data_IF_283064713144
#
_entry.id   IF_283064713144
#
_cell.length_a   1.000
_cell.length_b   1.000
_cell.length_c   1.000
_cell.angle_alpha   90.00
_cell.angle_beta   90.00
_cell.angle_gamma   90.00
#
_symmetry.space_group_name_H-M   'P 1'
#
loop_
_entity.id
_entity.type
_entity.pdbx_description
1 polymer ?
#
# COMPACT_ATOMS: atom_id res chain seq x y z
N UNK A 1 -7.42 24.55 -19.93
CA UNK A 1 -7.07 23.11 -20.26
C UNK A 1 -8.49 22.74 -21.15
N UNK A 2 -7.64 21.94 -22.46
CA UNK A 2 -8.95 22.02 -23.63
C UNK A 2 -9.51 20.81 -22.96
N UNK A 3 -10.77 20.44 -22.84
CA UNK A 3 -11.51 19.54 -22.08
C UNK A 3 -11.65 17.70 -23.04
N UNK A 4 -11.10 18.08 -23.77
CA UNK A 4 -10.96 16.90 -25.23
C UNK A 4 -9.47 16.08 -25.19
N UNK A 5 -8.30 17.05 -24.44
CA UNK A 5 -7.16 16.55 -24.76
C UNK A 5 -6.61 14.66 -23.28
N UNK A 6 -6.70 13.91 -24.37
CA UNK A 6 -6.21 12.81 -23.93
C UNK A 6 -5.15 12.50 -22.79
N UNK A 7 -5.41 12.88 -21.49
CA UNK A 7 -4.45 12.71 -20.83
C UNK A 7 -2.79 11.98 -21.01
N UNK A 8 -2.10 12.58 -20.53
CA UNK A 8 -0.60 12.07 -21.18
C UNK A 8 0.25 10.72 -20.11
N UNK A 9 -0.57 10.96 -18.73
CA UNK A 9 -0.53 9.88 -18.06
C UNK A 9 -1.43 9.02 -17.31
N UNK A 10 -1.54 7.92 -17.17
CA UNK A 10 -2.37 7.05 -16.59
C UNK A 10 -1.12 6.41 -15.21
N UNK A 11 -2.27 6.69 -13.79
CA UNK A 11 -1.37 5.92 -12.88
C UNK A 11 -2.77 4.96 -12.22
N UNK A 12 -2.29 3.90 -12.08
CA UNK A 12 -2.86 2.99 -11.33
C UNK A 12 -2.78 2.74 -10.29
N UNK A 13 -4.38 3.12 -9.56
CA UNK A 13 -4.72 3.50 -7.66
C UNK A 13 -4.82 2.02 -7.17
N UNK A 14 -3.28 1.38 -7.40
CA UNK A 14 -3.09 -0.47 -6.40
C UNK A 14 -1.63 -0.50 -6.32
N UNK A 15 -1.35 -0.98 -5.48
CA UNK A 15 0.25 -1.25 -4.58
C UNK A 15 0.40 -0.16 -4.36
N UNK A 16 2.06 0.31 -4.88
CA UNK A 16 2.53 1.16 -4.32
C UNK A 16 1.98 2.81 -4.24
N UNK A 17 0.86 2.82 -4.86
CA UNK A 17 0.44 4.30 -5.30
C UNK A 17 -0.23 4.35 -3.92
N UNK A 18 -0.69 3.65 -3.21
CA UNK A 18 -1.15 3.93 -1.65
C UNK A 18 -0.22 4.39 -0.80
N UNK A 19 1.22 4.02 -1.33
CA UNK A 19 2.70 4.55 -0.46
C UNK A 19 3.61 6.07 -1.02
N UNK A 20 3.44 5.90 -2.50
CA UNK A 20 4.07 6.52 -3.21
C UNK A 20 3.15 8.00 -4.12
N UNK A 21 1.89 7.39 -4.02
CA UNK A 21 0.89 8.45 -4.89
C UNK A 21 1.61 9.61 -4.74
N UNK A 22 1.12 10.49 -3.26
CA UNK A 22 1.95 11.79 -2.78
C UNK A 22 3.07 12.47 -4.01
N UNK A 23 3.95 11.65 -4.20
CA UNK A 23 5.34 11.60 -4.77
C UNK A 23 4.88 11.58 -6.62
N UNK A 24 4.55 11.01 -6.76
CA UNK A 24 4.28 10.36 -8.36
C UNK A 24 3.06 11.47 -8.96
N UNK A 25 2.03 11.73 -8.23
CA UNK A 25 1.65 13.16 -8.42
C UNK A 25 1.86 14.54 -8.61
N UNK A 26 2.65 14.37 -7.44
CA UNK A 26 3.56 16.19 -7.40
C UNK A 26 4.96 16.16 -8.32
N UNK A 27 5.39 14.98 -8.63
CA UNK A 27 6.14 14.39 -9.71
C UNK A 27 5.68 15.65 -11.16
N UNK A 28 4.38 14.84 -11.04
CA UNK A 28 3.79 14.94 -12.84
C UNK A 28 3.62 16.36 -12.67
N UNK A 29 2.88 16.77 -11.87
CA UNK A 29 2.60 18.13 -11.79
C UNK A 29 3.09 19.04 -11.41
N UNK A 30 4.44 19.10 -11.42
CA UNK A 30 5.77 20.08 -11.05
C UNK A 30 6.62 20.04 -12.60
N UNK A 31 6.15 18.88 -13.34
CA UNK A 31 6.71 19.30 -14.74
C UNK A 31 5.32 19.86 -15.67
N UNK A 32 4.33 19.95 -15.20
CA UNK A 32 3.30 20.11 -16.01
C UNK A 32 2.41 18.85 -17.10
N UNK A 33 2.63 18.00 -16.30
CA UNK A 33 2.28 16.79 -17.14
C UNK A 33 0.95 16.03 -16.76
N UNK A 34 -0.46 16.05 -17.71
CA UNK A 34 -1.57 15.75 -17.72
C UNK A 34 -1.47 14.06 -16.52
N UNK A 35 -2.05 14.14 -15.68
CA UNK A 35 -2.48 12.44 -15.66
C UNK A 35 -3.77 12.11 -15.22
N UNK A 36 -4.14 11.06 -14.77
CA UNK A 36 -5.73 10.17 -14.62
C UNK A 36 -5.63 9.23 -13.51
N UNK A 37 -5.83 9.04 -12.50
CA UNK A 37 -5.58 7.93 -12.06
C UNK A 37 -6.58 6.69 -12.17
N UNK A 38 -6.83 6.09 -12.12
CA UNK A 38 -8.09 4.57 -12.28
C UNK A 38 -8.84 4.77 -11.35
N UNK A 39 -10.28 4.16 -11.60
CA UNK A 39 -11.15 4.32 -10.82
C UNK A 39 -11.07 3.75 -9.42
N UNK A 40 -11.39 3.90 -8.63
CA UNK A 40 -11.56 3.30 -7.18
C UNK A 40 -11.64 2.12 -7.44
N UNK A 41 -10.80 1.06 -6.51
CA UNK A 41 -10.64 -0.64 -6.51
C UNK A 41 -12.57 -0.84 -6.53
N UNK A 42 -12.92 -1.58 -7.28
CA UNK A 42 -14.12 -2.36 -6.94
C UNK A 42 -14.23 -4.27 -7.41
N UNK A 43 -15.22 -4.86 -6.74
CA UNK A 43 -15.43 -6.11 -7.12
C UNK A 43 -15.37 -6.12 -8.64
N UNK A 44 -15.43 -5.67 -9.47
CA UNK A 44 -15.82 -5.63 -11.28
C UNK A 44 -13.68 -5.53 -11.51
N UNK A 45 -13.24 -4.66 -11.29
CA UNK A 45 -11.75 -4.34 -11.00
C UNK A 45 -11.01 -5.50 -10.83
N UNK A 46 -11.37 -6.23 -9.50
CA UNK A 46 -10.89 -7.23 -8.96
C UNK A 46 -11.01 -8.58 -10.08
N UNK A 47 -12.77 -8.77 -10.29
CA UNK A 47 -12.96 -9.99 -11.14
C UNK A 47 -12.67 -9.86 -12.71
N UNK A 48 -11.95 -8.65 -13.34
CA UNK A 48 -11.28 -8.26 -14.39
C UNK A 48 -9.82 -8.51 -14.54
N UNK A 49 -9.24 -8.35 -12.87
CA UNK A 49 -7.55 -8.52 -13.29
C UNK A 49 -7.13 -9.71 -12.83
N UNK A 50 -8.62 -10.79 -12.17
CA UNK A 50 -8.45 -12.11 -11.74
C UNK A 50 -8.30 -12.72 -13.01
N UNK A 51 -8.94 -12.69 -14.10
CA UNK A 51 -9.07 -13.12 -15.68
C UNK A 51 -7.71 -12.73 -16.21
N UNK A 52 -7.05 -11.14 -15.83
CA UNK A 52 -5.99 -10.76 -16.53
C UNK A 52 -4.88 -11.75 -16.06
N UNK A 53 -4.51 -11.87 -14.66
CA UNK A 53 -3.70 -12.09 -14.00
C UNK A 53 -2.81 -14.07 -14.05
N UNK A 54 -2.03 -14.05 -13.81
CA UNK A 54 -1.70 -15.60 -13.57
C UNK A 54 -2.18 -15.78 -12.23
N UNK A 55 -3.17 -17.06 -12.22
CA UNK A 55 -3.77 -18.49 -10.74
C UNK A 55 -2.94 -17.91 -9.70
N UNK A 56 -2.22 -17.99 -9.33
CA UNK A 56 -1.33 -17.47 -8.60
C UNK A 56 -0.88 -16.59 -7.69
N UNK A 57 -1.21 -15.52 -8.86
CA UNK A 57 -0.92 -14.11 -7.78
C UNK A 57 -1.73 -13.76 -7.13
N UNK A 58 -0.86 -13.06 -5.87
CA UNK A 58 -2.07 -12.53 -5.20
C UNK A 58 -2.63 -11.64 -4.97
N UNK A 59 -3.68 -11.47 -4.21
CA UNK A 59 -5.38 -10.76 -4.98
C UNK A 59 -5.06 -9.18 -5.35
N UNK A 60 -3.26 -8.58 -4.61
CA UNK A 60 -3.53 -7.81 -4.54
C UNK A 60 -2.21 -7.23 -6.25
N UNK A 61 -2.06 -7.98 -7.27
CA UNK A 61 -1.24 -8.12 -8.06
C UNK A 61 -2.42 -8.19 -9.22
N UNK A 62 -4.00 -9.06 -8.84
CA UNK A 62 -5.07 -9.14 -9.14
C UNK A 62 -6.03 -8.05 -9.55
N UNK A 63 -5.93 -7.30 -8.39
CA UNK A 63 -6.69 -6.07 -8.33
C UNK A 63 -5.54 -4.57 -9.10
N UNK A 64 -4.25 -4.79 -9.25
CA UNK A 64 -3.36 -4.45 -9.96
C UNK A 64 -3.47 -3.83 -11.40
N UNK A 65 -4.07 -5.60 -12.07
CA UNK A 65 -4.08 -5.17 -13.35
C UNK A 65 -5.51 -4.89 -13.73
N UNK A 66 -6.60 -5.13 -12.90
CA UNK A 66 -7.43 -4.80 -13.19
C UNK A 66 -7.62 -3.08 -13.33
N UNK A 67 -6.96 -2.65 -12.48
CA UNK A 67 -6.65 -0.81 -12.52
C UNK A 67 -6.29 -0.38 -13.63
N UNK A 68 -4.90 -1.10 -13.83
CA UNK A 68 -4.16 -1.29 -15.08
C UNK A 68 -5.81 -1.00 -16.80
N UNK A 69 -6.25 -2.18 -16.74
CA UNK A 69 -7.16 -2.51 -17.58
C UNK A 69 -8.12 -1.09 -17.47
N UNK A 70 -8.51 -0.25 -16.54
CA UNK A 70 -9.01 0.67 -16.65
C UNK A 70 -8.66 1.79 -17.31
N UNK A 71 -7.39 1.96 -17.80
CA UNK A 71 -7.12 2.97 -18.35
C UNK A 71 -6.16 2.65 -19.48
N UNK A 72 -6.33 1.48 -20.12
CA UNK A 72 -6.30 1.18 -21.44
C UNK A 72 -6.67 2.10 -22.58
N UNK A 73 -6.40 2.58 -23.45
CA UNK A 73 -6.88 3.62 -24.02
C UNK A 73 -7.51 4.95 -23.65
N UNK A 74 -7.41 4.95 -22.36
CA UNK A 74 -7.84 6.55 -21.73
C UNK A 74 -6.72 7.54 -21.48
N UNK A 75 -5.40 7.51 -21.68
CA UNK A 75 -4.50 7.84 -21.52
C UNK A 75 -3.47 7.49 -22.49
N UNK A 76 -2.13 8.43 -22.85
CA UNK A 76 -1.09 8.16 -23.89
C UNK A 76 -0.10 7.24 -23.33
N UNK A 77 0.12 7.18 -21.92
CA UNK A 77 1.12 6.45 -21.44
C UNK A 77 0.30 6.02 -20.10
N UNK A 78 1.30 4.95 -19.25
CA UNK A 78 0.23 4.27 -18.03
C UNK A 78 1.79 3.90 -17.28
N UNK A 79 1.95 4.80 -16.72
CA UNK A 79 3.07 5.06 -15.16
C UNK A 79 2.84 3.56 -14.33
N UNK A 80 4.26 2.73 -14.47
CA UNK A 80 3.90 1.93 -13.62
C UNK A 80 5.60 1.57 -12.95
N UNK A 81 5.74 2.14 -11.87
CA UNK A 81 6.89 2.51 -11.33
C UNK A 81 7.52 1.01 -10.93
N UNK A 82 8.93 0.52 -10.85
CA UNK A 82 9.52 -0.56 -10.57
C UNK A 82 10.37 -0.34 -8.85
N UNK A 83 9.90 -0.62 -8.14
CA UNK A 83 10.45 -0.63 -7.29
C UNK A 83 11.32 -1.84 -6.20
N UNK A 84 12.80 -2.20 -6.58
CA UNK A 84 13.22 -3.41 -6.31
C UNK A 84 14.11 -3.44 -5.10
N UNK A 85 14.81 -2.22 -4.46
CA UNK A 85 15.61 -2.34 -3.33
C UNK A 85 15.75 -0.60 -3.47
N UNK A 86 16.26 -0.58 -2.51
CA UNK A 86 17.10 1.32 -1.79
C UNK A 86 18.45 1.03 -1.07
N UNK A 87 19.41 -0.08 -1.30
CA UNK A 87 20.34 -0.80 -1.05
C UNK A 87 20.49 -2.13 0.16
N UNK A 88 21.66 -2.75 -0.36
CA UNK A 88 21.52 -3.93 0.26
C UNK A 88 20.63 -5.21 1.14
N UNK A 89 19.98 -4.33 2.08
CA UNK A 89 19.39 -4.45 3.55
C UNK A 89 17.64 -3.85 3.48
N UNK A 90 17.53 -3.14 1.96
CA UNK A 90 16.32 -2.43 1.84
C UNK A 90 15.63 -3.38 0.38
N UNK A 91 14.86 -4.27 0.74
CA UNK A 91 14.40 -4.77 -0.25
C UNK A 91 12.86 -4.38 -0.23
N UNK A 92 12.38 -4.67 -1.37
CA UNK A 92 10.81 -5.01 -2.29
C UNK A 92 10.52 -6.28 -2.24
N UNK A 93 9.17 -6.55 -2.47
CA UNK A 93 9.08 -7.96 -2.67
C UNK A 93 8.84 -7.77 -4.39
N UNK A 94 9.66 -8.54 -4.98
CA UNK A 94 9.58 -9.16 -6.38
C UNK A 94 8.87 -8.94 -7.20
N UNK A 95 7.34 -8.72 -6.63
CA UNK A 95 6.21 -8.55 -7.33
C UNK A 95 6.29 -6.80 -7.79
N UNK A 96 6.54 -6.13 -6.85
CA UNK A 96 7.16 -4.65 -7.76
C UNK A 96 7.91 -4.46 -8.21
N UNK A 97 8.91 -5.17 -8.67
CA UNK A 97 9.87 -4.92 -9.77
C UNK A 97 9.55 -5.67 -11.17
N UNK A 98 8.92 -6.61 -11.32
CA UNK A 98 8.16 -7.63 -12.06
C UNK A 98 6.51 -6.98 -12.79
N UNK A 99 5.85 -5.98 -12.09
CA UNK A 99 4.87 -5.07 -12.64
C UNK A 99 4.75 -4.70 -13.98
N UNK A 100 5.38 -3.98 -14.04
CA UNK A 100 6.20 -3.71 -15.08
C UNK A 100 6.12 -4.44 -16.47
N UNK A 101 6.70 -5.42 -16.18
CA UNK A 101 7.43 -6.14 -17.41
C UNK A 101 5.75 -7.01 -17.43
N UNK A 102 5.07 -7.86 -16.38
CA UNK A 102 3.76 -8.49 -16.58
C UNK A 102 2.83 -7.58 -16.96
N UNK A 103 2.22 -6.11 -16.85
CA UNK A 103 1.57 -5.10 -17.56
C UNK A 103 1.85 -5.42 -18.68
N UNK A 104 3.11 -4.71 -19.00
CA UNK A 104 3.32 -5.10 -20.60
C UNK A 104 2.93 -6.70 -21.51
N UNK A 105 3.52 -7.26 -20.86
CA UNK A 105 3.18 -8.36 -21.47
C UNK A 105 1.85 -8.60 -21.73
N UNK A 106 1.16 -9.03 -20.91
CA UNK A 106 -0.69 -8.62 -20.62
C UNK A 106 -0.90 -7.74 -21.66
N UNK A 107 -0.83 -6.68 -21.82
CA UNK A 107 -1.79 -5.84 -22.25
C UNK A 107 -1.10 -5.96 -23.88
N UNK A 108 0.25 -6.56 -24.44
CA UNK A 108 0.62 -6.28 -25.19
C UNK A 108 0.08 -5.97 -26.79
N UNK A 109 -1.18 -6.36 -27.00
CA UNK A 109 -1.99 -6.27 -28.43
C UNK A 109 -2.52 -5.32 -27.99
N UNK A 110 -2.88 -4.40 -27.04
CA UNK A 110 -3.76 -3.54 -26.77
C UNK A 110 -2.81 -1.96 -27.32
N UNK A 111 -1.90 -1.95 -27.47
CA UNK A 111 -1.17 -0.64 -28.38
C UNK A 111 -0.78 0.33 -27.41
N UNK A 112 -1.03 -0.01 -26.01
CA UNK A 112 -1.06 0.94 -25.15
C UNK A 112 0.69 0.81 -24.61
N UNK A 113 0.98 2.19 -25.00
CA UNK A 113 2.43 2.78 -24.19
C UNK A 113 2.37 3.18 -22.42
N UNK A 114 3.69 2.04 -21.75
CA UNK A 114 4.02 1.66 -20.51
C UNK A 114 5.09 2.97 -20.71
N UNK A 115 5.40 3.61 -19.53
CA UNK A 115 6.18 4.04 -18.54
C UNK A 115 6.88 3.67 -17.48
N UNK A 116 8.39 3.39 -16.96
CA UNK A 116 8.42 3.42 -15.58
C UNK A 116 9.86 4.05 -15.22
N UNK A 117 9.59 4.28 -13.71
CA UNK A 117 10.76 4.70 -13.11
C UNK A 117 10.89 3.42 -12.71
N UNK A 118 12.49 3.06 -12.57
CA UNK A 118 13.09 1.82 -12.10
C UNK A 118 13.89 2.26 -10.84
N UNK A 119 13.84 2.02 -9.63
CA UNK A 119 14.35 2.29 -8.99
C UNK A 119 15.35 0.64 -7.94
N UNK A 120 16.67 0.64 -8.28
CA UNK A 120 17.47 -0.34 -7.97
C UNK A 120 18.91 0.63 -7.25
N UNK A 121 18.54 0.61 -6.21
CA UNK A 121 20.25 1.25 -5.96
C UNK A 121 21.47 0.47 -6.20
N UNK A 122 20.86 -0.99 -5.81
CA UNK A 122 21.64 -2.02 -5.92
C UNK A 122 22.78 -2.03 -7.18
N UNK A 123 21.83 -1.81 -8.13
CA UNK A 123 22.09 -1.40 -9.41
C UNK A 123 22.76 -0.25 -10.16
N UNK A 124 22.75 1.04 -9.35
CA UNK A 124 23.38 2.22 -9.70
C UNK A 124 21.91 2.77 -10.23
N UNK A 125 20.96 2.97 -9.86
CA UNK A 125 19.44 3.35 -9.93
C UNK A 125 19.22 3.72 -8.69
N UNK A 126 19.48 4.46 -7.91
CA UNK A 126 19.01 5.79 -6.64
C UNK A 126 17.85 5.96 -7.37
N UNK A 127 16.61 6.28 -6.58
CA UNK A 127 15.15 6.80 -6.47
C UNK A 127 15.50 8.22 -7.48
N UNK A 128 16.47 9.15 -6.77
CA UNK A 128 16.29 10.48 -7.74
C UNK A 128 16.80 10.32 -8.99
N UNK A 129 17.60 9.87 -9.38
CA UNK A 129 17.82 9.08 -10.84
C UNK A 129 17.30 8.54 -11.47
N UNK A 130 16.35 7.25 -11.03
CA UNK A 130 15.00 6.51 -11.93
C UNK A 130 13.77 7.73 -11.86
N UNK A 131 13.74 8.83 -11.10
CA UNK A 131 13.08 10.08 -11.56
C UNK A 131 13.82 11.06 -12.65
N UNK A 132 14.92 11.47 -12.75
CA UNK A 132 15.49 12.08 -13.53
C UNK A 132 14.96 11.41 -15.48
N UNK A 133 15.55 9.57 -15.26
CA UNK A 133 15.18 8.70 -16.54
C UNK A 133 13.61 8.96 -16.84
N UNK A 134 12.77 9.28 -16.02
CA UNK A 134 11.39 9.09 -16.40
C UNK A 134 11.35 10.69 -16.69
N UNK A 135 11.66 11.59 -16.14
CA UNK A 135 11.15 12.56 -16.82
C UNK A 135 12.10 12.86 -18.38
N UNK A 136 13.24 12.70 -18.57
CA UNK A 136 13.73 11.90 -19.85
C UNK A 136 13.01 11.55 -20.87
N UNK A 137 12.45 10.39 -20.43
CA UNK A 137 11.22 9.80 -21.30
C UNK A 137 10.08 10.40 -21.68
N UNK A 138 9.45 12.06 -20.77
CA UNK A 138 8.61 12.31 -20.70
C UNK A 138 9.02 13.89 -21.53
N UNK A 139 10.34 13.69 -21.76
CA UNK A 139 10.57 15.10 -22.53
C UNK A 139 11.46 16.58 -21.56
N UNK A 140 11.66 15.93 -20.40
CA UNK A 140 12.23 17.14 -19.49
C UNK A 140 13.65 17.09 -19.30
N UNK A 141 14.28 17.87 -18.88
CA UNK A 141 15.87 17.65 -18.44
C UNK A 141 15.97 17.40 -17.29
N UNK A 142 17.32 16.78 -16.97
CA UNK A 142 17.62 16.23 -15.38
C UNK A 142 17.38 16.85 -14.28
N UNK A 143 17.83 18.71 -14.90
CA UNK A 143 17.66 19.11 -13.62
C UNK A 143 16.10 19.72 -13.42
N UNK A 144 15.45 19.86 -14.14
CA UNK A 144 13.59 19.89 -14.60
C UNK A 144 12.72 19.12 -13.44
N UNK A 145 13.48 17.37 -13.77
CA UNK A 145 13.37 15.78 -13.10
C UNK A 145 13.56 16.21 -11.84
N UNK A 146 14.79 16.58 -11.40
CA UNK A 146 15.68 15.89 -9.94
C UNK A 146 14.72 17.33 -9.05
N UNK A 147 14.40 18.58 -9.87
CA UNK A 147 13.73 19.99 -8.72
C UNK A 147 12.28 18.74 -8.65
N UNK A 148 11.49 18.50 -9.80
CA UNK A 148 10.39 17.92 -9.68
C UNK A 148 10.28 16.63 -8.52
N UNK A 149 10.95 15.55 -8.70
CA UNK A 149 11.36 14.05 -8.11
C UNK A 149 11.50 15.20 -6.33
N UNK A 150 12.36 16.51 -6.08
CA UNK A 150 12.74 17.02 -4.37
C UNK A 150 10.96 17.41 -4.15
N UNK A 151 10.52 18.39 -4.97
CA UNK A 151 8.76 18.05 -4.59
C UNK A 151 7.61 17.67 -4.74
N UNK A 152 7.99 16.67 -5.35
CA UNK A 152 7.28 15.19 -4.79
C UNK A 152 7.71 14.30 -3.34
N UNK A 153 8.90 14.60 -3.58
CA UNK A 153 9.25 13.82 -1.88
C UNK A 153 9.24 14.81 -0.93
N UNK A 154 9.24 15.65 -0.72
CA UNK A 154 8.64 17.02 0.63
C UNK A 154 7.09 16.70 0.02
N UNK A 155 6.49 16.46 -0.67
CA UNK A 155 4.95 16.28 -0.49
C UNK A 155 4.55 14.96 -0.06
N UNK A 156 4.85 13.89 -0.30
CA UNK A 156 4.99 12.41 0.42
C UNK A 156 5.34 12.55 2.03
N UNK A 157 6.60 13.45 2.21
CA UNK A 157 6.99 13.75 3.60
C UNK A 157 5.90 14.29 4.40
N UNK A 158 5.57 15.27 3.83
CA UNK A 158 4.29 15.85 4.58
C UNK A 158 2.98 15.36 4.30
N UNK A 159 2.59 14.66 3.76
CA UNK A 159 1.23 13.29 3.60
C UNK A 159 1.00 12.91 5.01
N UNK A 160 2.65 12.04 4.90
CA UNK A 160 3.30 11.11 6.18
C UNK A 160 3.36 11.87 7.21
N UNK A 161 3.55 12.87 7.89
CA UNK A 161 3.84 13.49 9.16
C UNK A 161 2.25 14.01 9.10
N UNK A 162 1.18 14.22 8.51
CA UNK A 162 -0.30 14.47 8.56
C UNK A 162 -0.75 13.24 9.08
N UNK A 163 -0.74 11.95 8.43
CA UNK A 163 -0.76 10.90 8.92
C UNK A 163 -0.78 10.14 10.48
N UNK A 164 0.65 10.66 10.72
CA UNK A 164 1.59 10.02 11.90
C UNK A 164 0.70 10.85 13.06
N UNK A 165 0.57 12.12 12.76
CA UNK A 165 -0.21 13.39 13.90
C UNK A 165 -1.36 12.77 14.33
N UNK A 166 -2.55 12.66 13.03
CA UNK A 166 -3.78 11.94 12.88
C UNK A 166 -4.01 10.42 13.93
N UNK A 167 -2.87 9.90 13.41
CA UNK A 167 -2.98 8.52 14.56
C UNK A 167 -2.27 8.57 16.09
N UNK A 168 -1.65 9.63 16.38
CA UNK A 168 -1.02 9.99 17.44
C UNK A 168 -2.50 10.50 18.57
N UNK A 169 -3.37 11.53 17.65
CA UNK A 169 -4.52 12.41 18.11
C UNK A 169 -5.15 11.09 18.59
N UNK A 170 -5.85 10.29 18.09
CA UNK A 170 -6.71 8.71 17.94
C UNK A 170 -6.19 7.65 19.02
N UNK A 171 -4.64 7.86 18.98
CA UNK A 171 -4.04 7.18 20.26
C UNK A 171 -4.30 7.82 21.53
N UNK A 172 -4.52 9.29 21.25
CA UNK A 172 -4.46 9.73 22.99
C UNK A 172 -6.01 9.69 23.30
N UNK A 173 -7.12 9.80 22.34
CA UNK A 173 -8.52 9.96 22.76
C UNK A 173 -9.17 8.61 23.36
N UNK A 174 -10.11 9.51 23.74
CA UNK A 174 -10.90 7.87 24.55
C UNK A 174 -11.57 6.74 23.34
N UNK A 175 -11.74 5.71 23.68
CA UNK A 175 -12.64 4.58 23.38
C UNK A 175 -11.64 3.29 22.67
N UNK A 176 -12.19 2.44 22.80
CA UNK A 176 -11.69 1.20 22.58
C UNK A 176 -11.14 1.42 21.00
N UNK A 177 -9.54 0.74 21.15
CA UNK A 177 -8.52 0.77 20.37
C UNK A 177 -8.34 -0.24 20.02
N UNK A 178 -8.35 -0.44 18.14
CA UNK A 178 -8.09 -1.74 17.48
C UNK A 178 -6.92 -1.51 16.77
N UNK A 179 -5.69 -1.25 16.95
CA UNK A 179 -4.67 -1.60 15.83
C UNK A 179 -4.89 -2.47 14.72
N UNK A 180 -4.66 -2.16 13.56
CA UNK A 180 -5.05 -2.58 11.85
C UNK A 180 -3.75 -2.53 11.65
N UNK A 181 -2.85 -3.49 11.71
CA UNK A 181 -1.27 -3.87 10.29
C UNK A 181 -1.56 -4.58 9.08
N UNK A 182 -1.31 -4.24 7.94
CA UNK A 182 -1.62 -4.61 7.08
C UNK A 182 -1.01 -3.70 5.62
N UNK A 183 -0.60 -3.81 4.29
CA UNK A 183 -0.13 -3.35 3.55
C UNK A 183 -0.93 -2.42 2.94
N UNK A 184 -0.84 -0.72 3.06
CA UNK A 184 -1.75 0.32 2.74
C UNK A 184 -2.49 0.34 1.55
N UNK A 185 -2.12 -0.68 0.11
CA UNK A 185 -2.65 -0.90 -0.96
C UNK A 185 -3.84 -1.79 -0.49
N UNK A 186 -4.09 -2.48 0.68
CA UNK A 186 -5.05 -3.42 1.00
C UNK A 186 -5.97 -2.34 1.69
N UNK A 187 -5.57 -1.89 3.06
CA UNK A 187 -6.08 -1.27 4.39
C UNK A 187 -6.70 0.24 3.36
N UNK A 188 -6.16 0.84 2.27
CA UNK A 188 -6.59 1.95 2.08
C UNK A 188 -7.77 1.75 0.84
N UNK A 189 -7.60 0.70 0.17
CA UNK A 189 -8.03 0.07 -0.96
C UNK A 189 -10.07 0.02 -0.49
N UNK A 190 -10.67 0.87 -1.16
CA UNK A 190 -12.39 0.92 -1.06
C UNK A 190 -12.76 -0.67 -1.08
N UNK A 191 -12.54 -1.48 -2.19
CA UNK A 191 -12.68 -2.77 -2.05
C UNK A 191 -12.55 -3.43 -1.25
N UNK A 192 -11.20 -3.58 -0.56
CA UNK A 192 -10.56 -4.71 0.51
C UNK A 192 -10.41 -3.97 1.69
N UNK A 193 -10.12 -3.08 1.72
CA UNK A 193 -9.78 -2.52 3.25
C UNK A 193 -11.12 -1.45 3.59
N UNK A 194 -11.78 -1.25 3.19
CA UNK A 194 -12.52 -0.03 3.36
C UNK A 194 -14.04 -0.76 4.36
N UNK A 195 -14.14 -1.68 3.84
CA UNK A 195 -15.07 -2.79 4.78
C UNK A 195 -14.94 -3.10 5.94
N UNK A 196 -13.71 -3.34 6.64
CA UNK A 196 -13.52 -3.82 7.20
C UNK A 196 -13.37 -2.51 8.29
N UNK A 197 -12.54 -1.31 8.12
CA UNK A 197 -12.50 -0.29 8.60
C UNK A 197 -14.26 0.38 9.03
N UNK A 198 -15.13 0.34 8.27
CA UNK A 198 -16.74 0.63 8.64
C UNK A 198 -16.96 -0.43 9.73
N UNK A 199 -16.65 -1.57 9.85
CA UNK A 199 -17.29 -2.58 10.64
C UNK A 199 -16.72 -2.31 11.73
N UNK A 200 -15.07 -1.99 12.05
CA UNK A 200 -14.34 -1.28 13.31
C UNK A 200 -15.17 -0.17 14.07
N UNK A 201 -15.29 0.80 12.63
CA UNK A 201 -16.19 2.11 12.85
C UNK A 201 -17.84 1.78 13.63
N UNK A 202 -18.00 1.51 12.98
CA UNK A 202 -19.93 0.36 13.28
C UNK A 202 -20.04 0.23 14.50
N UNK A 203 -18.84 -0.70 14.76
CA UNK A 203 -18.60 -1.03 16.66
C UNK A 203 -18.29 0.19 17.64
N UNK A 204 -18.04 1.30 17.15
CA UNK A 204 -17.62 2.22 18.10
C UNK A 204 -15.98 2.06 18.15
N UNK A 205 -15.62 0.91 17.50
CA UNK A 205 -13.82 0.99 17.86
C UNK A 205 -13.01 2.18 17.09
N UNK A 206 -11.64 2.72 17.94
CA UNK A 206 -11.24 3.83 17.02
C UNK A 206 -9.88 3.06 16.73
N UNK A 207 -9.80 2.95 15.40
CA UNK A 207 -8.64 2.12 14.38
C UNK A 207 -7.08 2.87 14.55
N UNK A 208 -6.25 2.41 14.63
CA UNK A 208 -5.25 2.72 14.36
C UNK A 208 -4.37 2.08 13.34
N UNK A 209 -3.38 2.50 12.80
CA UNK A 209 -2.82 2.23 11.71
C UNK A 209 -1.49 2.02 11.88
N UNK A 210 -0.86 0.59 11.91
CA UNK A 210 0.42 0.03 12.26
C UNK A 210 1.51 0.93 10.63
N UNK A 211 0.52 1.39 9.51
CA UNK A 211 1.76 1.82 8.40
C UNK A 211 2.12 3.49 8.41
N UNK A 212 0.99 3.56 9.39
CA UNK A 212 0.78 5.62 9.79
C UNK A 212 1.90 6.48 10.73
N UNK A 213 2.95 5.69 10.58
CA UNK A 213 4.27 6.30 11.24
C UNK A 213 5.32 6.56 10.72
N UNK A 214 6.51 7.34 10.91
CA UNK A 214 8.09 7.54 10.61
C UNK A 214 8.34 6.17 10.27
N UNK A 215 8.77 5.63 8.45
CA UNK A 215 9.42 4.89 8.24
C UNK A 215 10.40 4.40 8.90
N UNK A 216 11.23 5.56 8.98
CA UNK A 216 12.57 5.06 9.44
C UNK A 216 12.29 4.28 11.29
N UNK A 217 11.71 4.91 12.09
CA UNK A 217 11.61 5.10 13.33
C UNK A 217 10.90 3.26 13.05
N UNK A 218 9.77 3.55 12.20
CA UNK A 218 9.18 1.94 12.27
C UNK A 218 10.37 0.46 12.24
N UNK A 219 11.10 1.34 10.59
CA UNK A 219 12.32 0.09 10.56
C UNK A 219 13.48 0.26 12.10
N UNK A 220 13.46 1.10 12.63
CA UNK A 220 14.74 0.62 13.89
C UNK A 220 14.34 -0.10 14.75
N UNK A 221 12.42 0.20 14.74
CA UNK A 221 12.27 -0.74 16.14
C UNK A 221 11.80 -2.57 15.03
N UNK A 222 11.69 -2.75 13.96
CA UNK A 222 11.51 -3.86 14.12
C UNK A 222 12.75 -4.63 13.63
N UNK A 223 14.05 -3.90 13.46
CA UNK A 223 15.16 -4.66 13.42
C UNK A 223 15.46 -4.99 14.82
N UNK A 224 14.99 -4.55 15.82
CA UNK A 224 15.77 -4.72 17.12
C UNK A 224 14.74 -6.35 17.46
N UNK A 225 13.61 -6.22 16.67
CA UNK A 225 12.55 -7.39 16.97
C UNK A 225 13.30 -8.41 16.09
N UNK A 226 13.23 -8.30 14.66
CA UNK A 226 13.51 -9.31 14.15
C UNK A 226 14.62 -8.64 12.68
N UNK A 227 15.99 -8.86 13.43
CA UNK A 227 17.64 -8.39 12.39
C UNK A 227 17.13 -8.85 11.02
N UNK A 228 16.62 -10.31 11.00
CA UNK A 228 16.49 -11.12 9.27
C UNK A 228 15.25 -10.45 8.33
N UNK A 229 14.21 -9.68 9.41
CA UNK A 229 13.46 -9.30 8.03
C UNK A 229 14.20 -8.06 7.05
N UNK A 230 13.81 -8.18 5.82
CA UNK A 230 14.34 -7.44 4.27
C UNK A 230 13.55 -6.97 3.91
N UNK A 231 11.97 -7.30 3.88
CA UNK A 231 11.35 -5.99 2.99
C UNK A 231 10.96 -5.29 3.78
N UNK A 232 10.87 -3.70 3.14
CA UNK A 232 10.57 -2.54 3.69
C UNK A 232 9.41 -2.42 4.36
N UNK A 233 8.33 -2.77 3.09
CA UNK A 233 7.24 -2.29 3.65
C UNK A 233 6.67 -3.47 5.32
N UNK A 234 7.03 -4.38 4.87
CA UNK A 234 6.36 -5.58 6.01
C UNK A 234 7.66 -5.03 7.56
N UNK A 235 8.97 -4.52 6.94
CA UNK A 235 9.49 -3.91 8.39
C UNK A 235 8.52 -2.71 8.57
N UNK A 236 8.05 -2.25 7.70
CA UNK A 236 8.03 -0.67 8.18
C UNK A 236 6.03 -0.90 9.15
N UNK A 237 5.17 -2.25 8.35
CA UNK A 237 4.19 -2.72 9.28
C UNK A 237 4.37 -3.30 10.53
N UNK A 238 5.19 -4.34 10.80
CA UNK A 238 6.34 -4.98 11.83
C UNK A 238 6.81 -3.74 13.03
N UNK A 239 7.38 -2.85 12.90
CA UNK A 239 7.83 -1.64 13.21
C UNK A 239 6.86 -0.84 13.98
N UNK A 240 5.89 -0.49 13.21
CA UNK A 240 4.02 -0.30 13.45
C UNK A 240 3.54 -0.50 14.47
N UNK A 241 3.72 -1.86 14.00
CA UNK A 241 2.36 -3.00 15.10
C UNK A 241 3.31 -2.94 16.43
N UNK A 242 4.99 -2.76 16.68
CA UNK A 242 5.74 -3.42 17.98
C UNK A 242 6.09 -1.15 18.75
N UNK A 243 5.47 -0.51 17.77
CA UNK A 243 5.44 1.12 18.08
C UNK A 243 3.95 1.47 18.83
N UNK A 244 2.85 1.20 18.49
CA UNK A 244 1.54 0.86 18.35
C UNK A 244 0.87 -0.05 19.35
N UNK A 245 1.44 -1.06 19.53
CA UNK A 245 0.68 -2.28 20.40
C UNK A 245 0.30 -1.93 21.98
N UNK A 246 1.47 -0.63 22.66
CA UNK A 246 0.81 -0.45 24.09
C UNK A 246 -0.24 0.45 24.19
N UNK A 247 -0.91 1.12 23.22
CA UNK A 247 -2.24 2.33 22.81
C UNK A 247 -3.26 1.18 22.47
N UNK A 248 -3.02 -0.04 21.91
CA UNK A 248 -4.05 -0.58 21.56
C UNK A 248 -4.72 -1.78 22.45
N UNK A 249 -5.93 -1.97 22.33
CA UNK A 249 -6.53 -3.26 23.23
C UNK A 249 -6.65 -4.60 22.51
N UNK A 250 -6.31 -4.36 21.24
CA UNK A 250 -5.51 -5.31 20.29
C UNK A 250 -5.77 -5.29 18.86
N UNK A 251 -5.32 -6.15 18.16
CA UNK A 251 -4.78 -5.98 17.20
C UNK A 251 -5.69 -7.11 15.61
N UNK A 252 -5.73 -6.49 14.89
CA UNK A 252 -5.95 -6.98 13.60
C UNK A 252 -4.73 -7.18 12.42
N UNK A 253 -4.58 -8.32 12.11
CA UNK A 253 -3.53 -8.43 11.02
C UNK A 253 -4.05 -8.73 9.73
N UNK A 254 -4.32 -7.82 8.45
CA UNK A 254 -4.91 -8.18 7.34
C UNK A 254 -3.92 -8.11 6.14
N UNK A 255 -4.15 -9.36 5.52
CA UNK A 255 -3.17 -9.54 4.38
C UNK A 255 -3.82 -10.30 2.81
N UNK A 256 -3.14 -10.38 1.99
CA UNK A 256 -3.58 -10.61 0.97
C UNK A 256 -3.55 -11.98 0.66
N UNK A 257 -4.01 -13.02 0.35
CA UNK A 257 -3.70 -14.49 0.19
C UNK A 257 -3.30 -14.04 -1.83
N UNK A 258 -2.07 -15.18 -2.35
CA UNK A 258 -1.08 -15.66 -0.99
C UNK A 258 -0.04 -14.39 -1.10
N UNK A 259 0.15 -14.29 -0.17
CA UNK A 259 1.44 -13.01 0.01
C UNK A 259 2.38 -14.19 1.16
N UNK A 260 3.80 -14.31 0.78
CA UNK A 260 4.39 -14.96 1.54
C UNK A 260 5.56 -14.08 2.77
N UNK A 261 5.76 -12.90 2.05
CA UNK A 261 6.39 -11.98 3.33
C UNK A 261 5.03 -11.41 4.79
N UNK A 262 3.87 -11.59 4.27
CA UNK A 262 2.78 -11.15 5.19
C UNK A 262 2.54 -12.51 6.10
N UNK A 263 2.73 -13.60 5.16
CA UNK A 263 2.51 -14.92 6.14
C UNK A 263 3.61 -15.51 7.04
N UNK A 264 4.58 -15.13 6.93
CA UNK A 264 6.02 -14.56 7.92
C UNK A 264 6.19 -13.79 8.85
N UNK A 265 5.39 -12.49 8.75
CA UNK A 265 5.61 -11.43 9.49
C UNK A 265 4.48 -11.86 10.27
N UNK A 266 3.25 -11.79 9.83
CA UNK A 266 2.21 -11.96 11.00
C UNK A 266 1.96 -13.26 11.80
N UNK A 267 2.56 -14.29 11.42
CA UNK A 267 3.26 -15.34 11.98
C UNK A 267 3.85 -15.50 12.95
N UNK A 268 4.86 -14.23 13.12
CA UNK A 268 5.79 -14.03 14.02
C UNK A 268 5.55 -12.90 14.90
N UNK A 269 4.35 -12.10 14.39
CA UNK A 269 3.48 -11.07 15.61
C UNK A 269 2.44 -12.33 16.50
N UNK A 270 1.63 -12.99 15.93
CA UNK A 270 0.76 -13.97 16.63
C UNK A 270 1.63 -14.69 17.70
N UNK A 271 3.02 -15.11 17.46
CA UNK A 271 3.93 -15.77 18.30
C UNK A 271 4.75 -15.04 19.29
N UNK A 272 4.82 -13.57 18.80
CA UNK A 272 5.28 -12.83 19.94
C UNK A 272 4.60 -11.95 20.62
N UNK A 273 3.42 -11.55 20.64
CA UNK A 273 2.39 -10.85 21.05
C UNK A 273 1.85 -11.44 21.83
N UNK A 274 1.98 -11.17 23.45
CA UNK A 274 1.35 -11.94 24.48
C UNK A 274 0.54 -10.63 25.02
N UNK A 275 -0.21 -11.09 25.85
CA UNK A 275 -1.26 -10.50 26.95
C UNK A 275 -2.33 -9.32 25.82
N UNK A 276 -2.52 -9.60 24.75
CA UNK A 276 -3.30 -8.88 23.74
C UNK A 276 -4.19 -10.10 22.99
N UNK A 277 -5.52 -9.77 22.12
CA UNK A 277 -6.24 -10.08 21.30
C UNK A 277 -5.32 -9.85 20.11
N UNK A 278 -4.88 -11.15 19.43
CA UNK A 278 -4.64 -10.70 17.57
C UNK A 278 -5.36 -11.21 17.29
N UNK A 279 -6.06 -10.94 16.12
CA UNK A 279 -6.87 -11.18 14.59
C UNK A 279 -5.97 -11.56 13.56
N UNK A 280 -5.59 -12.41 12.89
CA UNK A 280 -5.49 -12.31 11.61
C UNK A 280 -6.74 -12.54 10.57
N UNK A 281 -6.73 -11.61 10.12
CA UNK A 281 -7.65 -11.80 8.80
C UNK A 281 -6.60 -11.74 6.79
N UNK A 282 -6.82 -12.98 6.42
CA UNK A 282 -6.15 -13.22 5.23
C UNK A 282 -7.41 -12.94 3.52
N UNK A 283 -7.11 -11.99 3.42
CA UNK A 283 -8.40 -11.75 1.96
C UNK A 283 -8.39 -12.78 0.70
N UNK A 284 -8.90 -13.18 0.33
CA UNK A 284 -8.60 -13.63 -1.13
C UNK A 284 -10.06 -13.32 -2.20
N UNK A 285 -9.98 -13.91 -3.38
CA UNK A 285 -10.66 -13.46 -4.31
C UNK A 285 -12.27 -13.85 -4.16
N UNK A 286 -12.16 -14.90 -3.16
CA UNK A 286 -13.62 -15.09 -2.68
C UNK A 286 -14.02 -15.14 -0.86
N UNK A 287 -13.48 -14.35 -0.71
CA UNK A 287 -13.77 -13.94 0.67
C UNK A 287 -14.77 -13.23 0.27
N UNK A 288 -15.81 -13.53 1.65
CA UNK A 288 -17.46 -12.65 1.93
C UNK A 288 -17.11 -12.04 2.70
N UNK A 289 -18.01 -10.19 2.71
CA UNK A 289 -17.71 -9.68 3.71
C UNK A 289 -18.26 -10.25 5.18
N UNK A 290 -19.38 -11.14 5.01
CA UNK A 290 -20.11 -11.70 6.36
C UNK A 290 -19.02 -13.09 7.20
N UNK A 291 -18.05 -13.47 6.50
CA UNK A 291 -17.48 -14.31 7.16
C UNK A 291 -16.31 -13.39 8.00
N UNK A 292 -16.11 -12.05 7.35
CA UNK A 292 -15.49 -10.89 7.97
C UNK A 292 -15.30 -10.05 8.92
N UNK A 293 -16.80 -9.54 9.12
CA UNK A 293 -18.06 -9.53 10.14
C UNK A 293 -17.98 -10.09 11.11
N UNK A 294 -18.66 -11.21 11.10
CA UNK A 294 -18.70 -12.16 12.12
C UNK A 294 -16.99 -12.31 13.14
N UNK A 295 -16.10 -12.13 12.51
CA UNK A 295 -14.72 -12.47 12.95
C UNK A 295 -14.61 -11.12 13.59
N UNK A 296 -14.68 -10.17 13.30
CA UNK A 296 -14.37 -9.21 13.37
C UNK A 296 -15.15 -8.56 15.05
N UNK A 297 -16.60 -8.90 15.08
CA UNK A 297 -17.39 -8.56 15.94
C UNK A 297 -17.04 -9.78 17.30
N UNK A 298 -16.62 -10.66 16.82
CA UNK A 298 -16.16 -12.22 17.90
C UNK A 298 -14.94 -10.97 18.37
N UNK A 299 -13.88 -10.67 17.61
CA UNK A 299 -13.03 -10.16 18.27
C UNK A 299 -12.80 -9.18 19.04
N UNK A 300 -14.28 -8.23 18.79
CA UNK A 300 -14.48 -6.96 19.59
C UNK A 300 -14.88 -7.48 21.33
N UNK A 301 -15.66 -8.36 21.23
CA UNK A 301 -16.29 -8.96 21.94
C UNK A 301 -15.38 -9.66 23.06
N UNK A 302 -14.13 -10.44 22.80
CA UNK A 302 -13.09 -10.58 22.82
C UNK A 302 -12.59 -9.63 24.15
N UNK A 303 -12.56 -8.79 23.10
CA UNK A 303 -11.61 -7.47 23.68
C UNK A 303 -12.79 -7.10 24.89
N UNK A 304 -14.03 -6.48 24.54
CA UNK A 304 -14.91 -6.27 25.85
C UNK A 304 -14.69 -6.56 27.05
N UNK A 305 -14.50 -8.46 27.00
CA UNK A 305 -14.92 -9.45 28.26
C UNK A 305 -13.50 -9.03 29.19
N UNK A 306 -12.25 -8.54 28.16
CA UNK A 306 -10.84 -8.68 28.68
C UNK A 306 -10.62 -7.17 29.62
N UNK A 307 -11.26 -5.94 29.21
CA UNK A 307 -11.81 -5.09 29.62
C UNK A 307 -12.55 -5.03 31.16
N UNK A 308 -13.48 -6.19 31.28
CA UNK A 308 -14.39 -6.23 31.88
C UNK A 308 -15.94 -5.17 31.62
N UNK A 309 -16.41 -5.18 30.16
CA UNK A 309 -17.46 -4.27 29.78
C UNK A 309 -18.03 -6.02 29.51
N UNK A 310 -18.44 -6.48 30.26
CA UNK A 310 -19.17 -7.49 29.55
C UNK A 310 -21.15 -6.31 29.38
N UNK A 311 -21.69 -7.36 28.65
CA UNK A 311 -22.92 -6.74 27.96
C UNK A 311 -23.76 -6.94 28.92
#
# INVERSE_FOLDING_TARGET
MNENEVPAVGIPRAMLYYRYGPLWEQFLRSLGVSFILSPPGSRGTLESGTKLAPDESCLSLKMFMGHVETLIGRCGRILIPRYSNYGYTELFCTRYEGLYDQARNIFRSSGQRFITCNIDAQNGSPEPKAFEQLGAELGFTARQSRRAWMEGSRALRQCRKTEERVQKDLAAGPGMKVLIAGHSYILSDPYLGKPILDCLAAAGAVTLRADALDPESARKACHRFSPTCRWIVSEEILGGVLQWKEKADGIILVSAFPCGPDSMTNELLVRRIKGMPVLPLVLDTQSGMAGIETRIESFLDIIRFQKGEML
#
